data_IF_047185954602
#
_entry.id   IF_047185954602
#
_cell.length_a   1.000
_cell.length_b   1.000
_cell.length_c   1.000
_cell.angle_alpha   90.00
_cell.angle_beta   90.00
_cell.angle_gamma   90.00
#
_symmetry.space_group_name_H-M   'P 1'
#
loop_
_entity.id
_entity.type
_entity.pdbx_description
1 polymer ?
#
# COMPACT_ATOMS: atom_id res chain seq x y z
N UNK A 1 17.02 5.18 9.84
CA UNK A 1 15.61 5.34 9.30
C UNK A 1 15.27 5.38 7.67
N UNK A 2 14.46 4.22 7.15
CA UNK A 2 14.52 4.13 5.71
C UNK A 2 13.30 4.07 6.34
N UNK A 3 12.33 4.81 5.43
CA UNK A 3 10.94 5.02 5.22
C UNK A 3 10.75 4.85 3.61
N UNK A 4 9.68 4.10 3.46
CA UNK A 4 9.35 3.59 2.37
C UNK A 4 7.76 3.90 1.77
N UNK A 5 7.80 4.57 0.60
CA UNK A 5 6.62 5.44 0.41
C UNK A 5 6.20 4.74 -0.44
N UNK A 6 4.80 3.95 -0.75
CA UNK A 6 4.09 3.81 -1.91
C UNK A 6 3.11 4.50 -2.12
N UNK A 7 3.72 6.03 -2.87
CA UNK A 7 1.64 6.22 -2.95
C UNK A 7 1.36 5.74 -4.90
N UNK A 8 0.01 5.70 -4.33
CA UNK A 8 -0.72 4.77 -5.40
C UNK A 8 -1.96 5.54 -6.09
N UNK A 9 -1.13 5.94 -8.00
CA UNK A 9 -2.07 7.00 -8.45
C UNK A 9 -2.61 6.01 -9.54
N UNK A 10 -3.78 6.09 -9.51
CA UNK A 10 -4.44 6.04 -11.37
C UNK A 10 -4.12 6.67 -12.38
N UNK A 11 -2.72 6.52 -13.26
CA UNK A 11 -2.87 7.42 -14.57
C UNK A 11 -2.60 6.31 -15.40
N UNK A 12 -4.06 6.07 -16.07
CA UNK A 12 -3.82 5.48 -17.76
C UNK A 12 -4.21 6.71 -18.89
N UNK A 13 -3.14 6.74 -19.53
CA UNK A 13 -3.56 7.90 -20.90
C UNK A 13 -3.25 6.92 -21.73
N UNK A 14 -4.04 6.15 -22.25
CA UNK A 14 -4.09 5.66 -23.62
C UNK A 14 -5.24 5.17 -23.90
N UNK A 15 -6.38 5.84 -24.46
CA UNK A 15 -7.23 5.64 -25.53
C UNK A 15 -8.45 6.68 -25.82
N UNK A 16 -8.55 6.95 -27.04
CA UNK A 16 -9.42 8.28 -27.60
C UNK A 16 -10.68 7.62 -27.77
N UNK A 17 -11.48 6.77 -27.14
CA UNK A 17 -12.97 6.62 -27.11
C UNK A 17 -13.99 6.52 -26.12
N UNK A 18 -13.25 7.68 -24.92
CA UNK A 18 -13.53 7.48 -23.84
C UNK A 18 -13.87 8.39 -22.47
N UNK A 19 -14.91 9.85 -23.36
CA UNK A 19 -15.34 10.49 -23.26
C UNK A 19 -16.74 10.36 -21.63
N UNK A 20 -17.07 9.45 -21.86
CA UNK A 20 -18.04 8.58 -20.79
C UNK A 20 -17.31 7.71 -19.46
N UNK A 21 -15.82 7.10 -19.96
CA UNK A 21 -15.37 6.34 -19.70
C UNK A 21 -14.50 7.36 -18.49
N UNK A 22 -13.87 8.67 -19.15
CA UNK A 22 -13.28 9.39 -18.15
C UNK A 22 -14.26 10.04 -17.57
N UNK A 23 -15.37 10.24 -17.80
CA UNK A 23 -16.53 11.00 -17.05
C UNK A 23 -16.42 10.00 -15.64
N UNK A 24 -16.68 8.82 -15.82
CA UNK A 24 -16.95 7.85 -14.56
C UNK A 24 -15.43 7.55 -13.78
N UNK A 25 -14.30 7.42 -14.33
CA UNK A 25 -12.79 8.17 -13.60
C UNK A 25 -12.64 8.81 -13.06
N UNK A 26 -13.51 10.34 -13.47
CA UNK A 26 -13.09 11.41 -12.53
C UNK A 26 -14.22 11.71 -11.50
N UNK A 27 -15.17 10.60 -11.39
CA UNK A 27 -16.24 10.54 -10.45
C UNK A 27 -15.66 9.31 -9.74
N UNK A 28 -14.79 8.41 -9.66
CA UNK A 28 -14.37 7.27 -9.34
C UNK A 28 -13.02 8.16 -8.14
N UNK A 29 -11.65 8.64 -9.18
CA UNK A 29 -11.00 9.53 -8.50
C UNK A 29 -11.63 10.67 -7.44
N UNK A 30 -12.61 10.95 -7.60
CA UNK A 30 -13.25 12.42 -6.61
C UNK A 30 -13.96 11.63 -5.61
N UNK A 31 -14.05 9.63 -5.62
CA UNK A 31 -15.02 9.12 -4.53
C UNK A 31 -13.93 8.38 -4.05
N UNK A 32 -13.03 7.72 -4.46
CA UNK A 32 -12.09 6.98 -3.77
C UNK A 32 -10.69 8.09 -3.12
N UNK A 33 -10.76 7.92 -2.00
CA UNK A 33 -9.73 8.64 -0.99
C UNK A 33 -8.23 7.62 -1.43
N UNK A 34 -7.64 9.03 -1.97
CA UNK A 34 -5.87 8.53 -2.17
C UNK A 34 -5.38 8.42 -0.42
N UNK A 35 -4.77 7.01 -0.46
CA UNK A 35 -4.06 6.33 0.40
C UNK A 35 -2.98 6.17 0.05
N UNK A 36 -1.95 6.42 1.41
CA UNK A 36 -0.11 5.99 1.40
C UNK A 36 0.08 5.02 2.90
N UNK A 37 0.43 4.11 2.08
CA UNK A 37 1.62 3.68 3.09
C UNK A 37 2.69 3.71 3.20
N UNK A 38 3.27 3.43 4.78
CA UNK A 38 4.70 4.00 5.10
C UNK A 38 5.29 2.40 5.44
N UNK A 39 6.54 1.98 5.65
CA UNK A 39 6.47 1.15 6.36
C UNK A 39 8.29 1.74 7.08
N UNK A 40 8.37 1.15 8.36
CA UNK A 40 9.69 1.71 9.11
C UNK A 40 10.30 0.30 9.71
N UNK A 41 11.58 1.00 10.15
CA UNK A 41 12.53 -0.16 11.16
C UNK A 41 11.91 -0.43 12.49
N UNK A 42 11.15 0.51 13.28
CA UNK A 42 10.30 -0.12 14.03
C UNK A 42 9.27 -1.15 14.07
N UNK A 43 9.23 -1.81 13.23
CA UNK A 43 8.50 -3.39 12.75
C UNK A 43 7.14 -2.39 12.30
N UNK A 44 6.72 -1.34 12.62
CA UNK A 44 5.42 -1.04 11.99
C UNK A 44 4.84 0.06 10.60
N UNK A 45 3.53 -0.39 10.60
CA UNK A 45 3.48 -0.02 8.90
C UNK A 45 2.35 1.39 9.65
N UNK A 46 1.93 2.52 8.86
CA UNK A 46 0.95 3.58 8.90
C UNK A 46 0.12 3.39 7.26
N UNK A 47 -1.17 3.01 7.61
CA UNK A 47 -1.64 3.40 6.46
C UNK A 47 -2.33 5.14 6.95
N UNK A 48 -2.54 5.97 5.68
CA UNK A 48 -2.29 7.45 5.95
C UNK A 48 -3.44 7.83 5.21
N UNK A 49 -4.24 8.62 5.48
CA UNK A 49 -5.01 9.37 4.22
C UNK A 49 -4.53 10.80 3.82
N UNK A 50 -4.08 11.76 2.88
CA UNK A 50 -3.43 12.29 2.97
C UNK A 50 -4.01 13.57 2.65
N UNK A 51 -5.56 13.88 2.36
CA UNK A 51 -6.39 14.59 2.07
C UNK A 51 -7.51 14.39 3.37
N UNK A 52 -7.52 15.24 3.64
CA UNK A 52 -8.99 14.51 4.90
C UNK A 52 -10.22 15.08 4.90
N UNK A 53 -11.04 14.34 4.48
CA UNK A 53 -12.11 14.42 4.04
C UNK A 53 -13.07 15.11 4.99
N UNK A 54 -12.71 16.42 5.20
CA UNK A 54 -14.00 17.46 6.03
C UNK A 54 -13.86 19.18 5.76
N UNK A 55 -14.38 19.40 5.34
CA UNK A 55 -14.87 20.47 5.39
C UNK A 55 -13.63 22.12 5.74
N UNK A 56 -13.59 23.05 5.30
CA UNK A 56 -12.66 24.17 6.05
C UNK A 56 -13.37 24.31 7.28
N UNK A 57 -12.95 23.89 8.36
CA UNK A 57 -12.88 24.65 9.75
C UNK A 57 -11.93 26.12 9.57
N UNK A 58 -12.83 27.23 9.73
CA UNK A 58 -12.31 28.46 9.63
C UNK A 58 -11.22 28.64 10.98
N UNK A 59 -9.73 28.12 11.33
CA UNK A 59 -9.12 27.97 11.63
C UNK A 59 -7.87 28.06 10.90
N UNK A 60 -6.56 28.83 10.80
CA UNK A 60 -5.19 28.53 9.96
C UNK A 60 -4.47 27.01 10.65
N UNK A 61 -4.96 26.56 11.31
CA UNK A 61 -4.42 25.15 12.18
C UNK A 61 -3.83 24.38 10.79
N UNK A 62 -2.56 23.62 10.93
CA UNK A 62 -2.01 23.15 9.89
C UNK A 62 -2.43 21.65 10.59
N UNK A 63 -3.74 21.21 10.17
CA UNK A 63 -4.07 20.17 10.64
C UNK A 63 -3.18 18.88 10.21
N UNK A 64 -2.70 18.56 11.58
CA UNK A 64 -1.72 17.20 11.41
C UNK A 64 -2.41 15.88 11.24
N UNK A 65 -2.24 15.62 9.84
CA UNK A 65 -3.15 14.17 9.02
C UNK A 65 -2.23 13.30 10.55
N UNK A 66 -4.03 12.75 10.98
CA UNK A 66 -3.57 11.00 11.33
C UNK A 66 -3.63 10.12 10.50
N UNK A 67 -3.05 8.82 11.21
CA UNK A 67 -2.67 7.64 10.27
C UNK A 67 -4.31 7.13 10.32
N UNK A 68 -5.02 6.33 9.55
CA UNK A 68 -6.22 6.09 9.28
C UNK A 68 -5.47 4.71 9.90
N UNK A 69 -4.89 4.09 10.10
CA UNK A 69 -4.59 2.66 10.77
C UNK A 69 -2.64 2.82 10.75
N UNK A 70 -2.64 1.76 12.10
CA UNK A 70 -1.74 1.69 12.78
C UNK A 70 -1.40 0.05 12.15
N UNK A 71 -0.67 -0.26 11.81
CA UNK A 71 -0.48 -2.51 10.95
C UNK A 71 0.89 -2.66 11.63
N UNK A 72 0.53 -3.69 12.61
CA UNK A 72 1.41 -4.09 13.98
C UNK A 72 1.53 -5.77 13.47
N UNK A 73 2.76 -6.59 13.68
CA UNK A 73 2.98 -7.95 13.62
C UNK A 73 3.92 -8.64 13.12
N UNK A 74 4.57 -7.61 11.87
CA UNK A 74 6.03 -8.04 11.71
C UNK A 74 6.85 -7.49 12.70
N UNK A 75 7.93 -8.66 13.20
CA UNK A 75 8.80 -9.47 14.17
C UNK A 75 10.14 -8.52 13.95
N UNK A 76 10.38 -7.49 12.80
CA UNK A 76 11.92 -7.18 12.48
C UNK A 76 11.04 -5.81 11.60
N UNK A 77 12.45 -5.20 10.95
CA UNK A 77 12.16 -4.69 10.09
C UNK A 77 11.51 -4.53 8.63
N UNK A 78 10.48 -3.53 8.45
CA UNK A 78 10.09 -3.84 6.93
C UNK A 78 11.09 -3.28 5.97
N UNK A 79 10.53 -4.24 5.12
CA UNK A 79 11.91 -3.74 3.82
C UNK A 79 11.58 -3.07 2.60
N UNK A 80 9.65 -3.44 2.57
CA UNK A 80 9.02 -2.91 1.42
C UNK A 80 7.74 -3.21 1.49
N UNK A 81 7.14 -1.93 1.14
CA UNK A 81 5.77 -1.90 1.01
C UNK A 81 4.95 -1.53 -0.28
N UNK A 82 3.87 -2.13 -0.76
CA UNK A 82 3.41 -1.86 -2.32
C UNK A 82 1.73 -2.31 -1.76
N UNK A 83 0.81 -1.76 -2.66
CA UNK A 83 -0.54 -1.55 -2.71
C UNK A 83 -0.39 -2.22 -4.04
N UNK A 84 -1.52 -3.62 -4.28
CA UNK A 84 -1.99 -3.88 -5.55
C UNK A 84 -2.31 -2.77 -6.22
N UNK A 85 -2.41 -3.30 -7.89
CA UNK A 85 -2.93 -2.15 -8.67
C UNK A 85 -4.20 -1.50 -8.66
N UNK A 86 -5.31 -2.37 -8.34
CA UNK A 86 -6.56 -1.86 -7.75
C UNK A 86 -7.19 -1.41 -6.48
N UNK A 87 -5.94 -1.08 -5.87
CA UNK A 87 -5.99 -0.81 -4.31
C UNK A 87 -6.20 -1.58 -3.59
N UNK A 88 -7.06 -2.51 -3.67
CA UNK A 88 -7.98 -3.76 -2.67
C UNK A 88 -6.81 -4.15 -1.81
N UNK A 89 -5.60 -4.91 -1.84
CA UNK A 89 -4.58 -5.15 -1.02
C UNK A 89 -3.33 -4.06 -0.84
N UNK A 90 -2.84 -4.40 0.49
CA UNK A 90 -1.56 -3.77 0.38
C UNK A 90 -0.43 -5.13 0.78
N UNK A 91 1.00 -5.25 0.66
CA UNK A 91 1.27 -6.19 1.40
C UNK A 91 2.91 -5.49 1.91
N UNK A 92 3.20 -6.14 2.59
CA UNK A 92 4.51 -5.69 3.40
C UNK A 92 5.77 -7.21 3.03
N UNK A 93 6.83 -6.76 3.31
CA UNK A 93 7.48 -7.38 3.53
C UNK A 93 8.61 -6.92 4.22
N UNK A 94 9.58 -8.18 5.14
CA UNK A 94 10.21 -7.46 6.35
C UNK A 94 11.54 -8.77 6.49
N UNK A 95 12.19 -8.19 7.33
CA UNK A 95 13.68 -9.42 7.59
C UNK A 95 12.89 -10.41 8.54
N UNK A 96 11.68 -10.42 8.62
CA UNK A 96 11.56 -11.56 9.43
C UNK A 96 10.99 -12.50 8.95
N UNK A 97 11.60 -12.84 7.62
CA UNK A 97 11.30 -13.38 6.25
C UNK A 97 9.85 -13.53 6.28
N UNK A 98 8.87 -13.09 6.27
CA UNK A 98 7.21 -12.95 5.84
C UNK A 98 7.32 -11.97 5.33
N UNK A 99 5.92 -12.11 4.71
CA UNK A 99 4.86 -11.28 3.71
C UNK A 99 3.86 -11.35 4.32
N UNK A 100 3.26 -10.33 4.55
CA UNK A 100 1.91 -9.98 5.15
C UNK A 100 1.05 -9.12 4.14
N UNK A 101 -0.14 -9.79 4.35
CA UNK A 101 -1.35 -8.95 3.51
C UNK A 101 -2.29 -8.23 4.40
N UNK A 102 -2.54 -7.47 3.72
CA UNK A 102 -3.67 -6.08 4.52
C UNK A 102 -4.40 -5.84 3.73
N UNK A 103 -5.97 -5.33 4.16
CA UNK A 103 -7.06 -4.82 3.59
C UNK A 103 -6.26 -3.39 2.78
N UNK A 104 -6.45 -3.13 1.77
CA UNK A 104 -6.07 -1.65 1.17
C UNK A 104 -6.50 -0.23 1.96
N UNK A 105 -7.86 -0.65 2.15
CA UNK A 105 -8.56 0.36 2.88
C UNK A 105 -8.46 0.67 3.96
N UNK A 106 -8.58 -0.29 4.51
CA UNK A 106 -8.90 -0.41 6.51
C UNK A 106 -7.39 -0.35 6.97
N UNK A 107 -6.37 -1.21 6.14
CA UNK A 107 -5.27 -1.64 7.21
C UNK A 107 -5.65 -2.71 7.80
N UNK A 108 -6.44 -3.52 7.66
CA UNK A 108 -6.73 -4.86 8.23
C UNK A 108 -6.07 -5.91 7.80
N UNK A 109 -5.42 -6.44 8.70
CA UNK A 109 -4.77 -7.55 8.68
C UNK A 109 -5.51 -9.13 7.88
N UNK A 110 -5.11 -9.69 6.55
CA UNK A 110 -5.48 -10.52 6.47
C UNK A 110 -4.63 -12.08 6.04
N UNK A 111 -3.50 -12.09 5.88
CA UNK A 111 -2.58 -13.33 5.97
C UNK A 111 -1.31 -12.81 6.10
N UNK A 112 -0.61 -14.26 6.87
CA UNK A 112 0.96 -14.28 6.62
C UNK A 112 1.42 -15.21 5.69
N UNK A 113 2.31 -14.51 4.40
CA UNK A 113 2.80 -15.29 3.41
C UNK A 113 3.76 -15.97 4.05
N UNK A 114 4.27 -17.42 4.18
CA UNK A 114 5.09 -18.09 4.66
C UNK A 114 5.99 -18.47 3.71
N UNK A 115 7.48 -19.10 3.69
CA UNK A 115 7.83 -19.83 2.76
C UNK A 115 9.35 -19.33 2.29
N UNK A 116 9.80 -18.16 2.96
CA UNK A 116 11.20 -17.02 3.04
C UNK A 116 11.91 -17.78 4.08
N UNK A 117 13.32 -18.37 3.82
CA UNK A 117 14.11 -18.62 4.63
C UNK A 117 14.71 -17.29 5.08
N UNK A 118 14.99 -16.72 4.49
CA UNK A 118 15.63 -15.50 4.36
C UNK A 118 15.02 -13.89 4.30
N UNK A 119 15.36 -13.24 4.86
CA UNK A 119 15.12 -11.69 4.95
C UNK A 119 14.48 -11.08 3.13
N UNK A 120 13.18 -11.20 3.27
CA UNK A 120 12.06 -10.29 1.92
C UNK A 120 12.93 -9.26 1.74
N UNK A 121 12.90 -8.69 0.85
CA UNK A 121 13.51 -7.19 0.20
C UNK A 121 12.88 -6.87 -0.33
N UNK A 122 11.99 -7.13 -0.99
CA UNK A 122 11.33 -6.58 -2.23
C UNK A 122 9.93 -7.28 -2.78
N UNK A 123 8.88 -6.89 -3.17
CA UNK A 123 7.75 -7.45 -3.68
C UNK A 123 7.14 -6.24 -4.99
N UNK A 124 6.55 -7.06 -5.91
CA UNK A 124 5.96 -6.38 -7.03
C UNK A 124 4.40 -7.14 -7.22
N UNK A 125 3.66 -6.66 -7.48
CA UNK A 125 2.11 -6.74 -7.63
C UNK A 125 1.94 -7.41 -9.43
N UNK A 126 1.82 -8.09 -10.07
CA UNK A 126 1.13 -8.57 -11.39
C UNK A 126 0.11 -7.08 -11.60
N UNK A 127 0.15 -6.52 -13.16
CA UNK A 127 -0.97 -5.73 -13.25
C UNK A 127 -2.61 -6.05 -12.97
N UNK A 128 -2.67 -6.77 -13.12
CA UNK A 128 -4.03 -7.29 -12.94
C UNK A 128 -4.43 -7.52 -10.95
N UNK A 129 -3.50 -7.14 -10.50
CA UNK A 129 -3.55 -7.43 -8.60
C UNK A 129 -3.81 -8.88 -8.31
N UNK A 130 -3.37 -9.46 -9.30
CA UNK A 130 -3.66 -11.48 -9.11
C UNK A 130 -2.77 -12.07 -8.24
N UNK A 131 -1.61 -11.23 -8.19
CA UNK A 131 -0.62 -11.97 -7.99
C UNK A 131 0.58 -11.22 -7.54
N UNK A 132 1.04 -11.64 -6.75
CA UNK A 132 2.48 -11.07 -5.71
C UNK A 132 3.52 -11.64 -5.91
N UNK A 133 4.75 -11.36 -6.49
CA UNK A 133 5.98 -11.80 -6.40
C UNK A 133 6.87 -11.34 -5.06
N UNK A 134 7.82 -12.19 -4.25
CA UNK A 134 8.47 -11.87 -3.39
C UNK A 134 9.94 -12.07 -4.02
N UNK A 135 10.72 -11.59 -3.28
CA UNK A 135 12.73 -11.47 -3.33
C UNK A 135 13.14 -11.55 -2.57
N UNK A 136 13.81 -12.63 -2.10
CA UNK A 136 14.56 -13.06 -0.65
C UNK A 136 16.34 -12.80 -0.77
N UNK A 137 16.33 -12.83 0.58
CA UNK A 137 17.69 -13.06 0.50
C UNK A 137 18.34 -14.44 0.43
N UNK A 138 17.65 -15.22 0.59
CA UNK A 138 17.52 -16.83 0.12
C UNK A 138 17.38 -17.17 -1.31
N UNK A 139 18.28 -16.25 -2.02
CA UNK A 139 18.08 -16.36 -3.28
C UNK A 139 17.08 -17.34 -3.89
N UNK A 140 16.02 -16.91 -3.68
CA UNK A 140 14.08 -16.95 -4.29
C UNK A 140 13.35 -16.34 -4.61
N UNK A 141 13.14 -16.51 -5.29
CA UNK A 141 11.51 -15.60 -5.65
C UNK A 141 10.18 -16.58 -5.71
N UNK A 142 9.16 -15.85 -4.86
CA UNK A 142 7.59 -16.41 -4.60
C UNK A 142 7.04 -15.95 -5.32
N UNK A 143 6.11 -16.56 -6.05
CA UNK A 143 5.26 -16.31 -6.60
C UNK A 143 3.77 -16.80 -6.02
N UNK A 144 2.61 -15.66 -5.84
CA UNK A 144 1.60 -16.19 -4.65
C UNK A 144 0.41 -15.38 -5.50
#
# INVERSE_FOLDING_TARGET
MIIFITLFRFTDESFPAQTLAKARYDTLLRTTPELLISGSDDHTLFLWSPFPSSSPSSSGQHSITKPVARLTGHQRQISHVAFSPDGRWAASAAWDNSVRLWEGRTGKFIATLRGHVGAVYRLAWSADGRMLVSASKDSTLKVR
#
